data_IF_112738618537
#
_entry.id   IF_112738618537
#
_cell.length_a   1.000
_cell.length_b   1.000
_cell.length_c   1.000
_cell.angle_alpha   90.00
_cell.angle_beta   90.00
_cell.angle_gamma   90.00
#
_symmetry.space_group_name_H-M   'P 1'
#
loop_
_entity.id
_entity.type
_entity.pdbx_description
1 polymer ?
#
# COMPACT_ATOMS: atom_id res chain seq x y z
N UNK A 1 -17.27 10.63 14.38
CA UNK A 1 -17.26 11.43 15.36
C UNK A 1 -17.57 13.27 14.68
N UNK A 2 -16.94 13.42 14.35
CA UNK A 2 -16.92 14.87 13.45
C UNK A 2 -18.06 14.54 12.31
N UNK A 3 -18.21 13.74 11.14
CA UNK A 3 -19.07 13.60 10.54
C UNK A 3 -20.40 13.84 10.68
N UNK A 4 -20.70 12.50 12.18
CA UNK A 4 -21.83 12.72 12.67
C UNK A 4 -22.36 13.90 13.19
N UNK A 5 -21.70 14.64 13.88
CA UNK A 5 -22.04 15.64 14.61
C UNK A 5 -22.13 16.96 13.30
N UNK A 6 -21.30 16.80 12.32
CA UNK A 6 -21.55 17.76 11.22
C UNK A 6 -23.11 17.73 10.55
N UNK A 7 -23.45 16.24 10.26
CA UNK A 7 -24.70 15.99 9.71
C UNK A 7 -25.82 16.14 11.06
N UNK A 8 -25.68 16.29 12.49
CA UNK A 8 -26.27 16.32 13.41
C UNK A 8 -26.98 17.79 12.94
N UNK A 9 -26.17 19.40 12.33
CA UNK A 9 -26.74 20.50 12.15
C UNK A 9 -27.55 20.45 11.97
N UNK A 10 -28.84 21.48 12.23
CA UNK A 10 -30.19 21.94 11.67
C UNK A 10 -30.34 22.84 10.81
N UNK A 11 -29.26 23.90 10.71
CA UNK A 11 -29.23 24.97 10.29
C UNK A 11 -27.11 25.26 9.83
N UNK A 12 -27.10 25.62 8.75
CA UNK A 12 -25.51 25.80 8.33
C UNK A 12 -25.11 26.72 9.47
N UNK A 13 -23.65 27.27 10.02
CA UNK A 13 -23.03 27.94 10.51
C UNK A 13 -22.12 28.31 9.54
N UNK A 14 -22.32 29.87 9.67
CA UNK A 14 -21.36 30.47 9.03
C UNK A 14 -19.88 31.29 10.07
N UNK A 15 -18.61 30.82 9.80
CA UNK A 15 -17.90 31.58 10.92
C UNK A 15 -16.89 32.62 9.49
N UNK A 16 -17.28 32.79 8.51
CA UNK A 16 -16.54 33.90 7.60
C UNK A 16 -15.78 32.93 6.74
N UNK A 17 -14.39 32.41 7.12
CA UNK A 17 -13.60 31.73 6.06
C UNK A 17 -13.91 30.35 6.24
N UNK A 18 -14.51 29.77 7.28
CA UNK A 18 -14.92 28.17 7.44
C UNK A 18 -16.74 28.36 8.07
N UNK A 19 -17.31 27.71 7.17
CA UNK A 19 -18.59 27.46 7.01
C UNK A 19 -18.65 26.14 7.02
N UNK A 20 -20.05 25.71 8.09
CA UNK A 20 -20.21 24.61 7.94
C UNK A 20 -21.55 23.83 7.61
N UNK A 21 -22.15 23.11 6.71
CA UNK A 21 -22.80 22.77 6.21
C UNK A 21 -22.91 21.30 5.59
N UNK A 22 -24.26 20.71 6.30
CA UNK A 22 -24.33 19.44 5.49
C UNK A 22 -24.15 19.07 4.16
N UNK A 23 -23.75 18.51 3.09
CA UNK A 23 -23.93 18.15 2.39
C UNK A 23 -23.04 16.45 2.10
N UNK A 24 -24.14 15.84 0.99
CA UNK A 24 -23.99 14.40 0.52
C UNK A 24 -23.02 14.29 -0.17
N UNK A 25 -22.04 14.03 -0.65
CA UNK A 25 -21.17 13.43 -1.67
C UNK A 25 -21.57 12.01 -2.44
N UNK A 26 -21.87 11.73 -3.28
CA UNK A 26 -22.06 10.34 -4.02
C UNK A 26 -20.71 10.14 -4.89
N UNK A 27 -20.26 11.18 -5.48
CA UNK A 27 -19.19 11.46 -6.21
C UNK A 27 -17.72 11.21 -5.56
N UNK A 28 -16.26 11.00 -6.33
CA UNK A 28 -15.19 11.23 -6.03
C UNK A 28 -14.71 12.14 -5.50
N UNK A 29 -14.34 13.54 -6.07
CA UNK A 29 -13.80 14.60 -5.52
C UNK A 29 -14.60 15.42 -6.33
N UNK A 30 -15.26 16.76 -5.60
CA UNK A 30 -16.57 17.34 -5.64
C UNK A 30 -18.13 16.95 -6.33
N UNK A 31 -18.14 15.83 -6.24
CA UNK A 31 -19.24 15.03 -6.57
C UNK A 31 -18.97 14.32 -8.37
N UNK A 32 -17.56 14.43 -8.72
CA UNK A 32 -17.52 13.91 -10.30
C UNK A 32 -17.75 11.99 -9.79
N UNK A 33 -18.17 11.55 -11.28
CA UNK A 33 -18.95 10.26 -10.98
C UNK A 33 -20.25 9.83 -10.53
N UNK A 34 -20.79 11.20 -10.95
CA UNK A 34 -21.95 11.09 -10.14
C UNK A 34 -23.27 10.28 -10.87
N UNK A 35 -23.00 10.28 -12.63
CA UNK A 35 -23.50 9.44 -13.54
C UNK A 35 -23.54 7.73 -13.23
N UNK A 36 -23.17 7.24 -12.68
CA UNK A 36 -23.04 5.92 -12.63
C UNK A 36 -23.87 5.14 -11.07
N UNK A 37 -24.68 4.48 -11.40
CA UNK A 37 -25.51 3.43 -10.21
C UNK A 37 -25.04 3.68 -8.96
N UNK A 38 -25.55 4.01 -7.71
CA UNK A 38 -25.11 4.11 -6.67
C UNK A 38 -24.35 2.81 -6.16
N UNK A 39 -24.93 1.64 -6.74
CA UNK A 39 -24.12 0.91 -6.23
C UNK A 39 -22.67 0.34 -6.72
N UNK A 40 -22.40 0.40 -7.84
CA UNK A 40 -21.29 0.39 -8.91
C UNK A 40 -20.16 1.34 -7.78
N UNK A 41 -20.43 2.95 -7.51
CA UNK A 41 -20.24 3.20 -6.89
C UNK A 41 -19.37 3.06 -5.54
N UNK A 42 -20.49 2.47 -4.85
CA UNK A 42 -20.14 1.70 -3.22
C UNK A 42 -18.99 0.74 -3.73
N UNK A 43 -19.47 -0.52 -4.30
CA UNK A 43 -18.76 -1.00 -4.52
C UNK A 43 -17.21 -0.67 -5.10
N UNK A 44 -16.62 -0.09 -6.18
CA UNK A 44 -15.65 0.41 -6.29
C UNK A 44 -15.04 1.02 -5.72
N UNK A 45 -15.84 1.76 -4.85
CA UNK A 45 -15.12 2.64 -3.56
C UNK A 45 -14.83 1.86 -2.46
N UNK A 46 -15.19 0.48 -2.29
CA UNK A 46 -14.95 -0.43 -0.79
C UNK A 46 -14.21 -1.07 -1.73
N UNK A 47 -13.55 -1.51 -3.13
CA UNK A 47 -12.44 -2.09 -3.18
C UNK A 47 -11.42 -1.28 -3.51
N UNK A 48 -11.62 -0.47 -4.18
CA UNK A 48 -10.49 0.41 -3.98
C UNK A 48 -9.62 0.79 -2.74
N UNK A 49 -10.65 1.15 -1.71
CA UNK A 49 -10.36 1.70 -0.48
C UNK A 49 -9.50 0.37 0.44
N UNK A 50 -9.76 -0.88 0.31
CA UNK A 50 -9.44 -2.09 1.05
C UNK A 50 -8.16 -2.83 0.09
N UNK A 51 -8.09 -2.14 -0.92
CA UNK A 51 -6.74 -2.55 -1.67
C UNK A 51 -5.60 -1.66 -1.33
N UNK A 52 -6.18 -0.30 -1.39
CA UNK A 52 -5.13 0.70 -1.01
C UNK A 52 -4.53 0.24 0.95
N UNK A 53 -5.66 -0.10 1.81
CA UNK A 53 -5.09 -0.39 2.62
C UNK A 53 -4.44 -1.96 3.29
N UNK A 54 -4.71 -2.84 2.35
CA UNK A 54 -3.77 -3.24 1.90
C UNK A 54 -2.53 -3.35 1.63
N UNK A 55 -2.17 -2.68 0.43
CA UNK A 55 -0.98 -2.30 0.01
C UNK A 55 -0.27 -1.40 1.42
N UNK A 56 -0.72 -0.33 1.96
CA UNK A 56 -0.49 0.15 3.35
C UNK A 56 0.26 -0.94 4.04
N UNK A 57 -0.52 -1.50 4.69
CA UNK A 57 0.09 -2.73 5.51
C UNK A 57 1.43 -3.69 5.11
N UNK A 58 1.24 -3.67 3.32
CA UNK A 58 2.68 -4.18 3.21
C UNK A 58 3.42 -3.30 3.15
N UNK A 59 3.38 -1.77 2.37
CA UNK A 59 4.78 -1.01 2.62
C UNK A 59 5.11 -1.21 4.03
N UNK A 60 4.35 -0.71 4.89
CA UNK A 60 4.46 -0.88 6.66
C UNK A 60 5.34 -1.44 6.94
N UNK A 61 5.25 -2.87 6.51
CA UNK A 61 5.93 -3.85 6.81
C UNK A 61 7.20 -3.85 6.56
N UNK A 62 7.75 -3.66 5.15
CA UNK A 62 9.24 -3.43 4.79
C UNK A 62 9.98 -2.27 5.15
N UNK A 63 8.92 -1.03 5.46
CA UNK A 63 9.67 0.39 6.47
C UNK A 63 9.91 -0.57 7.74
N UNK A 64 10.80 -1.35 7.53
CA UNK A 64 11.76 -1.54 8.88
C UNK A 64 12.84 -0.54 9.44
N UNK A 65 13.15 0.47 8.54
CA UNK A 65 14.28 1.50 8.92
C UNK A 65 13.16 2.71 10.38
N UNK A 66 14.19 2.87 11.07
CA UNK A 66 13.33 3.82 12.31
C UNK A 66 13.85 5.09 11.57
N UNK A 67 14.96 5.29 10.68
CA UNK A 67 14.80 7.06 9.67
C UNK A 67 13.90 7.39 9.48
N UNK A 68 12.78 6.41 8.60
CA UNK A 68 11.78 6.67 8.39
C UNK A 68 10.43 6.95 9.00
N UNK A 69 10.87 6.87 10.33
CA UNK A 69 9.41 7.22 11.07
C UNK A 69 8.76 8.49 10.48
N UNK A 70 8.82 9.61 10.10
CA UNK A 70 7.98 10.33 9.29
C UNK A 70 7.25 10.20 7.97
N UNK A 71 7.79 9.32 7.52
CA UNK A 71 7.51 8.60 6.13
C UNK A 71 6.47 7.72 6.40
N UNK A 72 6.62 6.53 7.66
CA UNK A 72 5.43 5.82 8.29
C UNK A 72 3.90 6.72 8.80
N UNK A 73 4.30 8.08 8.83
CA UNK A 73 3.28 8.95 9.86
C UNK A 73 2.82 9.37 8.79
N UNK A 74 3.25 10.34 7.56
CA UNK A 74 2.72 10.61 6.33
C UNK A 74 1.65 9.66 5.52
N UNK A 75 2.32 8.15 5.36
CA UNK A 75 1.32 6.86 4.83
C UNK A 75 0.24 6.92 5.75
N UNK A 76 0.20 6.59 7.44
CA UNK A 76 -0.89 6.57 8.22
C UNK A 76 -1.85 7.60 7.96
N UNK A 77 -1.71 8.86 8.21
CA UNK A 77 -1.87 10.14 8.11
C UNK A 77 -3.12 9.91 7.01
N UNK A 78 -2.37 9.81 5.55
CA UNK A 78 -3.16 9.44 4.18
C UNK A 78 -4.00 7.87 4.00
N UNK A 79 -3.97 6.99 4.54
CA UNK A 79 -4.82 5.93 4.57
C UNK A 79 -5.44 6.34 5.44
N UNK A 80 -5.66 6.68 6.42
CA UNK A 80 -6.81 7.24 7.68
C UNK A 80 -7.95 8.15 7.30
N UNK A 81 -7.28 8.88 5.94
CA UNK A 81 -8.68 9.44 5.42
C UNK A 81 -9.34 8.71 4.37
N UNK A 82 -8.24 8.12 3.61
CA UNK A 82 -9.26 6.63 2.57
C UNK A 82 -10.14 6.07 3.24
N UNK A 83 -9.86 5.55 4.45
CA UNK A 83 -10.80 4.40 5.49
C UNK A 83 -12.03 5.40 5.88
N UNK A 84 -11.69 6.63 6.62
CA UNK A 84 -12.63 7.63 7.14
C UNK A 84 -13.66 7.78 5.93
N UNK A 85 -13.50 7.99 4.60
CA UNK A 85 -14.52 8.21 3.42
C UNK A 85 -14.62 6.68 2.92
N UNK A 86 -14.09 5.72 2.87
CA UNK A 86 -14.61 4.40 2.54
C UNK A 86 -15.22 3.50 3.32
N UNK A 87 -15.78 3.89 4.78
CA UNK A 87 -16.21 3.50 6.01
C UNK A 87 -17.88 4.41 5.20
N UNK A 88 -18.00 5.49 4.85
CA UNK A 88 -18.99 6.31 4.68
C UNK A 88 -20.13 5.95 3.61
N UNK A 89 -18.87 5.42 2.52
CA UNK A 89 -19.72 4.96 1.40
C UNK A 89 -20.13 3.83 1.31
N UNK A 90 -19.24 2.50 2.10
CA UNK A 90 -20.01 1.14 1.95
C UNK A 90 -21.31 1.51 3.26
N UNK A 91 -20.80 2.35 4.47
CA UNK A 91 -22.36 2.32 5.11
C UNK A 91 -23.27 3.25 4.75
N UNK A 92 -23.38 3.94 3.69
CA UNK A 92 -24.48 4.99 3.90
C UNK A 92 -24.68 5.00 2.15
N UNK A 93 -23.80 4.41 1.19
CA UNK A 93 -23.50 4.99 0.09
C UNK A 93 -23.26 6.48 -0.24
N UNK A 94 -22.80 6.85 0.39
CA UNK A 94 -22.36 8.59 0.09
C UNK A 94 -21.19 9.07 1.19
N UNK A 95 -20.41 10.34 0.91
CA UNK A 95 -19.69 10.68 1.69
C UNK A 95 -19.92 11.60 2.53
N UNK A 96 -19.96 11.67 3.71
CA UNK A 96 -20.31 12.89 4.30
C UNK A 96 -19.51 14.19 4.74
N UNK A 97 -20.16 15.25 3.80
CA UNK A 97 -18.98 16.47 3.92
C UNK A 97 -19.85 17.55 4.70
N UNK A 98 -18.96 18.21 4.95
CA UNK A 98 -19.65 19.30 6.19
C UNK A 98 -18.80 20.24 6.69
N UNK A 99 -17.85 20.63 5.57
CA UNK A 99 -17.13 21.65 5.88
C UNK A 99 -16.95 22.57 4.47
N UNK A 100 -16.92 23.69 4.51
CA UNK A 100 -17.19 24.71 3.26
C UNK A 100 -15.94 25.89 3.36
N UNK A 101 -15.19 26.40 2.10
CA UNK A 101 -14.32 27.58 2.56
C UNK A 101 -15.36 28.84 2.40
N UNK A 102 -15.62 29.63 3.20
CA UNK A 102 -17.07 30.95 3.14
C UNK A 102 -16.71 31.89 2.09
N UNK A 103 -15.41 31.98 1.30
CA UNK A 103 -14.62 33.07 -0.02
C UNK A 103 -14.93 31.98 -1.21
N UNK A 104 -15.48 33.13 -2.35
CA UNK A 104 -15.54 32.20 -3.66
C UNK A 104 -14.10 32.07 -4.04
N UNK A 105 -14.21 31.36 -5.12
CA UNK A 105 -14.95 30.35 -5.69
C UNK A 105 -15.25 28.69 -5.05
N UNK A 106 -14.76 28.61 -3.66
CA UNK A 106 -14.58 27.12 -2.78
C UNK A 106 -15.96 27.70 -2.00
N UNK A 107 -17.14 28.00 -1.77
CA UNK A 107 -18.17 28.23 -1.19
C UNK A 107 -18.74 27.32 -1.63
N UNK A 108 -18.90 26.45 -3.04
CA UNK A 108 -19.73 25.39 -3.51
C UNK A 108 -18.98 24.21 -3.25
N UNK A 109 -17.76 23.94 -2.59
CA UNK A 109 -17.11 22.52 -2.63
C UNK A 109 -17.04 22.96 -0.90
N UNK A 110 -18.03 21.34 -0.60
CA UNK A 110 -17.97 21.06 0.25
C UNK A 110 -16.41 19.61 0.89
N UNK A 111 -16.27 19.52 1.96
CA UNK A 111 -15.37 18.71 2.32
C UNK A 111 -15.55 17.94 3.69
N UNK A 112 -14.53 17.01 4.24
CA UNK A 112 -14.43 16.72 5.64
C UNK A 112 -12.72 16.42 6.25
N UNK A 113 -12.61 16.41 7.18
CA UNK A 113 -11.58 15.47 8.15
C UNK A 113 -10.82 14.72 7.53
N UNK A 114 -11.72 13.75 6.96
CA UNK A 114 -11.22 13.02 6.12
C UNK A 114 -10.25 13.16 5.21
N UNK A 115 -10.86 14.18 3.79
CA UNK A 115 -10.24 14.62 2.59
C UNK A 115 -9.15 15.43 3.16
N UNK A 116 -8.90 16.43 4.37
CA UNK A 116 -8.37 16.97 4.90
C UNK A 116 -7.01 16.17 5.40
N UNK A 117 -7.14 14.96 5.66
CA UNK A 117 -6.01 14.33 6.16
C UNK A 117 -5.74 13.00 5.05
N UNK A 118 -6.07 13.29 4.22
CA UNK A 118 -6.11 12.36 2.29
C UNK A 118 -4.75 13.30 1.84
N UNK A 119 -5.03 14.97 1.92
CA UNK A 119 -4.15 15.94 1.37
C UNK A 119 -3.06 16.32 1.86
N UNK A 120 -2.89 16.51 3.29
CA UNK A 120 -2.38 16.35 4.32
C UNK A 120 -1.17 15.57 4.36
N UNK A 121 -1.76 14.16 4.07
CA UNK A 121 -1.21 12.91 3.85
C UNK A 121 -0.88 12.93 2.85
N UNK A 122 -0.95 13.27 1.19
CA UNK A 122 -0.42 13.23 0.56
C UNK A 122 0.90 14.47 0.17
N UNK A 123 0.20 15.33 0.53
CA UNK A 123 1.88 16.37 0.90
C UNK A 123 3.02 16.11 1.49
N UNK A 124 2.79 15.71 2.81
CA UNK A 124 4.11 15.02 3.49
C UNK A 124 4.48 13.68 2.71
N UNK A 125 3.78 12.90 2.04
CA UNK A 125 4.17 11.87 1.92
C UNK A 125 5.20 12.26 0.57
N UNK A 126 4.71 12.83 -0.36
CA UNK A 126 5.53 13.16 -1.63
C UNK A 126 6.90 14.07 -0.98
N UNK A 127 6.60 14.81 0.27
CA UNK A 127 7.91 15.61 0.43
C UNK A 127 8.79 14.69 1.00
N UNK A 128 8.01 13.71 2.27
CA UNK A 128 9.07 12.56 2.45
C UNK A 128 9.90 11.41 1.51
N UNK A 129 8.90 11.52 0.27
CA UNK A 129 10.05 10.86 -0.89
C UNK A 129 11.44 11.74 -0.86
N UNK A 130 10.85 12.77 -1.22
CA UNK A 130 11.82 13.85 -2.00
C UNK A 130 13.38 13.78 -0.98
N UNK A 131 12.42 13.97 0.72
CA UNK A 131 13.70 14.40 1.59
C UNK A 131 14.37 12.98 1.96
N UNK A 132 13.75 11.94 1.84
CA UNK A 132 14.31 10.55 2.14
C UNK A 132 14.55 9.80 1.01
N UNK A 133 15.30 10.18 -0.61
CA UNK A 133 14.57 9.97 -1.85
C UNK A 133 15.94 9.09 -1.69
N UNK A 134 17.00 9.23 -1.04
CA UNK A 134 18.50 8.86 -1.47
C UNK A 134 18.32 7.95 -0.25
N UNK A 135 17.62 7.40 0.73
CA UNK A 135 17.36 6.34 1.42
C UNK A 135 16.19 5.61 1.35
N UNK A 136 15.35 5.68 0.12
CA UNK A 136 14.35 5.07 -0.77
C UNK A 136 14.68 4.50 -1.58
N UNK A 137 15.60 5.02 -2.03
CA UNK A 137 16.07 4.83 -3.93
C UNK A 137 17.36 4.19 -3.92
N UNK A 138 18.67 4.03 -2.55
CA UNK A 138 19.99 4.37 -2.99
C UNK A 138 19.91 3.22 -3.76
N UNK A 139 20.99 3.62 -5.17
CA UNK A 139 21.22 3.15 -6.34
C UNK A 139 22.48 2.61 -6.45
N UNK A 140 23.33 2.30 -5.35
CA UNK A 140 24.42 1.85 -5.80
C UNK A 140 24.64 0.20 -6.05
N UNK A 141 24.05 0.36 -7.10
CA UNK A 141 23.86 -1.39 -8.03
C UNK A 141 24.62 -2.24 -8.66
N UNK A 142 25.86 -1.96 -7.78
CA UNK A 142 26.67 -2.78 -9.27
C UNK A 142 26.91 -4.57 -9.95
N UNK A 143 25.33 -4.50 -10.13
CA UNK A 143 25.52 -5.97 -10.75
C UNK A 143 25.01 -5.80 -12.37
N UNK A 144 25.00 -6.34 -13.04
CA UNK A 144 24.65 -6.87 -14.20
C UNK A 144 23.38 -7.05 -14.89
N UNK A 145 22.63 -7.89 -13.69
CA UNK A 145 21.55 -8.04 -14.10
C UNK A 145 20.57 -8.06 -12.41
N UNK A 146 19.17 -8.01 -12.88
CA UNK A 146 18.02 -7.65 -11.74
C UNK A 146 17.51 -8.74 -11.21
N UNK A 147 17.71 -10.27 -11.84
CA UNK A 147 17.22 -11.50 -11.08
C UNK A 147 18.50 -11.83 -10.49
N UNK A 148 18.81 -12.32 -9.17
CA UNK A 148 19.94 -12.88 -8.70
C UNK A 148 19.68 -14.27 -8.22
N UNK A 149 18.66 -14.89 -7.74
CA UNK A 149 17.75 -15.90 -7.37
C UNK A 149 16.89 -15.92 -8.13
N UNK A 150 16.48 -16.26 -9.51
CA UNK A 150 15.71 -16.40 -10.61
C UNK A 150 14.57 -16.94 -10.01
N UNK A 151 14.83 -18.52 -9.39
CA UNK A 151 14.04 -19.56 -8.62
C UNK A 151 13.27 -18.57 -7.73
N UNK A 152 14.18 -18.35 -6.44
CA UNK A 152 13.53 -17.84 -5.16
C UNK A 152 12.32 -16.34 -5.19
N UNK A 153 12.98 -15.51 -6.50
CA UNK A 153 12.36 -14.01 -6.44
C UNK A 153 11.39 -14.61 -7.23
N UNK A 154 11.29 -15.18 -7.90
CA UNK A 154 9.62 -15.99 -8.96
C UNK A 154 8.79 -16.07 -7.90
N UNK A 155 9.42 -17.40 -7.04
CA UNK A 155 8.58 -18.11 -6.46
C UNK A 155 8.14 -16.95 -4.87
N UNK A 156 8.47 -16.49 -4.74
CA UNK A 156 8.24 -15.26 -3.21
C UNK A 156 7.23 -14.19 -4.53
N UNK A 157 7.57 -13.75 -5.55
CA UNK A 157 6.69 -13.01 -6.49
C UNK A 157 5.54 -13.79 -6.54
N UNK A 158 5.34 -14.81 -7.08
CA UNK A 158 4.27 -16.16 -6.96
C UNK A 158 3.47 -16.19 -5.55
N UNK A 159 4.18 -16.51 -4.69
CA UNK A 159 3.06 -16.69 -3.29
C UNK A 159 2.62 -15.17 -3.05
N UNK A 160 3.02 -14.09 -3.28
CA UNK A 160 2.60 -13.14 -2.99
C UNK A 160 1.44 -12.54 -4.19
N UNK A 161 1.89 -12.57 -5.25
CA UNK A 161 0.89 -12.48 -5.90
C UNK A 161 -0.89 -13.43 -5.78
N UNK A 162 -0.37 -14.86 -5.17
CA UNK A 162 -1.19 -16.06 -4.47
C UNK A 162 -2.43 -15.51 -3.48
N UNK A 163 -1.56 -14.83 -2.54
CA UNK A 163 -1.98 -14.09 -1.63
C UNK A 163 -3.12 -12.81 -1.97
N UNK A 164 -2.46 -11.91 -2.84
CA UNK A 164 -3.43 -10.94 -3.21
C UNK A 164 -4.37 -11.46 -4.00
N UNK A 165 -4.43 -12.27 -4.81
CA UNK A 165 -5.38 -13.24 -5.77
C UNK A 165 -6.72 -13.80 -4.78
N UNK A 166 -6.41 -14.60 -3.34
CA UNK A 166 -6.81 -14.76 -2.39
C UNK A 166 -8.00 -14.06 -2.00
N UNK A 167 -6.87 -12.63 -1.18
CA UNK A 167 -8.11 -11.76 -0.90
C UNK A 167 -8.54 -11.22 -2.02
N UNK A 168 -8.53 -10.92 -2.98
CA UNK A 168 -9.05 -10.32 -4.42
C UNK A 168 -10.33 -11.49 -4.13
N UNK A 169 -9.87 -12.55 -4.88
CA UNK A 169 -11.07 -13.61 -4.96
C UNK A 169 -12.10 -13.54 -3.34
N UNK A 170 -11.77 -13.42 -2.58
CA UNK A 170 -12.66 -13.09 -1.34
C UNK A 170 -13.52 -12.04 -1.17
N UNK A 171 -12.61 -10.75 -1.54
CA UNK A 171 -13.59 -9.59 -1.61
C UNK A 171 -14.53 -9.27 -2.79
N UNK A 172 -13.93 -10.14 -4.10
CA UNK A 172 -14.97 -10.24 -5.19
C UNK A 172 -16.39 -11.21 -4.94
N UNK A 173 -16.25 -12.18 -3.77
CA UNK A 173 -17.09 -13.27 -3.59
C UNK A 173 -18.09 -12.46 -2.71
N UNK A 174 -17.51 -11.61 -1.92
CA UNK A 174 -18.42 -10.63 -0.84
C UNK A 174 -18.76 -9.66 -1.65
N UNK A 175 -18.27 -8.98 -2.87
CA UNK A 175 -19.47 -7.84 -3.60
C UNK A 175 -20.23 -8.89 -3.93
N UNK A 176 -20.28 -9.89 -4.97
CA UNK A 176 -20.92 -10.06 -5.69
C UNK A 176 -22.12 -11.04 -5.07
N UNK A 177 -21.96 -11.25 -3.72
CA UNK A 177 -22.82 -12.14 -2.53
C UNK A 177 -23.72 -10.87 -2.12
N UNK A 178 -23.29 -9.61 -1.80
CA UNK A 178 -23.84 -7.95 -1.39
C UNK A 178 -24.54 -8.15 -2.92
N UNK A 179 -24.42 -7.74 -3.86
CA UNK A 179 -24.79 -6.81 -4.77
C UNK A 179 -25.94 -8.11 -5.25
N UNK A 180 -25.99 -9.58 -5.46
CA UNK A 180 -27.20 -10.21 -5.26
C UNK A 180 -27.93 -10.48 -4.33
N UNK A 181 -27.29 -9.85 -3.11
CA UNK A 181 -28.53 -10.13 -1.57
C UNK A 181 -29.15 -8.95 -1.42
N UNK A 182 -28.79 -7.74 -1.98
CA UNK A 182 -29.46 -6.34 -1.78
C UNK A 182 -29.99 -5.82 -2.92
N UNK A 183 -29.72 -6.54 -4.13
CA UNK A 183 -30.65 -6.20 -5.18
C UNK A 183 -31.65 -7.07 -5.03
N UNK A 184 -33.33 -6.15 -4.86
CA UNK A 184 -34.51 -6.52 -5.07
C UNK A 184 -34.66 -7.63 -6.00
N UNK A 185 -34.95 -8.72 -5.54
CA UNK A 185 -34.87 -9.71 -6.83
C UNK A 185 -36.15 -9.91 -7.56
N UNK A 186 -37.17 -8.83 -7.55
CA UNK A 186 -37.61 -7.90 -8.67
C UNK A 186 -36.78 -7.33 -9.93
N UNK A 187 -36.04 -6.75 -9.39
CA UNK A 187 -34.98 -5.76 -10.19
C UNK A 187 -34.20 -6.62 -10.85
N UNK A 188 -34.83 -7.33 -12.40
CA UNK A 188 -34.11 -7.72 -13.63
C UNK A 188 -32.95 -6.75 -14.29
N UNK A 189 -31.82 -6.84 -12.96
CA UNK A 189 -30.51 -6.43 -13.56
C UNK A 189 -30.07 -7.05 -14.79
N UNK A 190 -29.60 -6.01 -15.78
CA UNK A 190 -29.64 -7.04 -17.28
C UNK A 190 -28.09 -7.57 -17.22
N UNK A 191 -27.86 -8.80 -17.31
CA UNK A 191 -26.34 -9.68 -17.54
C UNK A 191 -25.31 -8.95 -17.50
N UNK A 192 -25.63 -7.68 -18.44
CA UNK A 192 -24.58 -6.54 -18.87
C UNK A 192 -23.79 -5.69 -17.75
N UNK A 193 -24.35 -5.30 -16.47
CA UNK A 193 -24.15 -4.88 -16.01
C UNK A 193 -23.23 -5.72 -14.99
N UNK A 194 -23.47 -7.59 -14.63
CA UNK A 194 -22.60 -8.00 -14.14
C UNK A 194 -21.50 -8.50 -14.65
N UNK A 195 -21.25 -8.58 -15.94
CA UNK A 195 -20.69 -8.61 -16.85
C UNK A 195 -19.24 -7.57 -16.80
N UNK A 196 -19.91 -6.40 -16.87
CA UNK A 196 -18.74 -5.26 -16.86
C UNK A 196 -18.22 -5.01 -15.54
N UNK A 197 -19.01 -5.24 -14.86
CA UNK A 197 -18.91 -5.43 -13.02
C UNK A 197 -17.64 -6.40 -12.80
N UNK A 198 -17.42 -7.37 -12.92
CA UNK A 198 -16.71 -8.84 -12.94
C UNK A 198 -15.56 -8.18 -13.99
N UNK A 199 -15.70 -7.66 -15.52
CA UNK A 199 -14.50 -7.69 -16.05
C UNK A 199 -13.42 -6.46 -15.31
N UNK A 200 -14.40 -5.46 -14.94
CA UNK A 200 -13.96 -4.19 -14.19
C UNK A 200 -12.87 -4.82 -13.08
N UNK A 201 -13.65 -5.69 -12.43
CA UNK A 201 -12.77 -6.09 -11.22
C UNK A 201 -11.66 -7.00 -11.34
N UNK A 202 -11.40 -7.44 -12.55
CA UNK A 202 -10.61 -8.74 -13.67
C UNK A 202 -9.72 -7.67 -13.76
N UNK A 203 -9.58 -6.27 -14.61
CA UNK A 203 -8.96 -5.56 -14.88
C UNK A 203 -8.28 -5.05 -13.61
N UNK A 204 -8.85 -4.38 -13.34
CA UNK A 204 -8.10 -4.08 -11.85
C UNK A 204 -7.25 -4.63 -11.17
N UNK A 205 -7.78 -5.72 -10.58
CA UNK A 205 -6.99 -7.45 -10.45
C UNK A 205 -5.61 -7.57 -10.86
N UNK A 206 -6.01 -7.49 -12.35
CA UNK A 206 -4.87 -8.10 -13.13
C UNK A 206 -3.34 -6.48 -13.12
N UNK A 207 -3.84 -5.34 -13.05
CA UNK A 207 -3.03 -4.25 -13.18
C UNK A 207 -2.71 -4.05 -12.07
N UNK A 208 -2.87 -4.30 -10.86
CA UNK A 208 -2.43 -4.80 -9.18
C UNK A 208 -1.94 -5.50 -8.95
N UNK A 209 -2.33 -7.22 -9.37
CA UNK A 209 -1.09 -8.55 -9.22
C UNK A 209 0.17 -7.89 -10.18
N UNK A 210 0.14 -6.93 -11.65
CA UNK A 210 0.89 -7.03 -12.06
C UNK A 210 2.02 -5.95 -11.37
N UNK A 211 1.22 -4.94 -10.98
CA UNK A 211 2.61 -3.92 -10.32
C UNK A 211 2.74 -4.63 -8.79
N UNK A 212 2.55 -5.06 -8.30
CA UNK A 212 2.60 -5.81 -6.80
C UNK A 212 3.85 -6.90 -6.88
N UNK A 213 3.83 -7.55 -8.17
CA UNK A 213 4.39 -8.33 -8.28
C UNK A 213 5.98 -7.86 -8.72
N UNK A 214 5.96 -6.76 -9.82
CA UNK A 214 6.80 -5.98 -9.66
C UNK A 214 7.92 -5.56 -8.82
N UNK A 215 6.66 -5.03 -7.66
CA UNK A 215 7.20 -4.53 -6.54
C UNK A 215 7.88 -5.79 -5.52
N UNK A 216 7.43 -6.84 -5.52
CA UNK A 216 7.93 -8.19 -4.67
C UNK A 216 9.18 -8.58 -4.98
N UNK A 217 9.22 -8.22 -6.78
CA UNK A 217 10.79 -8.87 -7.31
C UNK A 217 11.70 -7.60 -7.37
N UNK A 218 11.38 -6.41 -6.88
CA UNK A 218 12.34 -5.38 -6.13
C UNK A 218 12.94 -5.64 -5.30
N UNK A 219 11.97 -5.96 -4.09
CA UNK A 219 11.99 -6.32 -2.88
C UNK A 219 13.08 -7.25 -2.59
N UNK A 220 12.67 -8.59 -3.41
CA UNK A 220 12.96 -9.76 -2.85
C UNK A 220 14.70 -9.24 -3.29
N UNK A 221 15.14 -8.44 -4.15
CA UNK A 221 16.31 -8.15 -5.09
C UNK A 221 17.11 -8.00 -3.80
N UNK A 222 16.83 -7.10 -2.97
CA UNK A 222 17.17 -6.14 -1.95
C UNK A 222 17.77 -7.38 -0.60
N UNK A 223 16.84 -8.63 -0.26
CA UNK A 223 16.85 -9.53 0.51
C UNK A 223 17.92 -10.39 0.16
N UNK A 224 17.42 -11.00 -1.19
CA UNK A 224 18.04 -12.17 -1.43
C UNK A 224 19.86 -12.03 -2.01
N UNK A 225 20.37 -10.95 -2.23
CA UNK A 225 21.55 -10.56 -2.69
C UNK A 225 22.47 -10.70 -1.44
N UNK A 226 22.41 -10.46 -0.31
CA UNK A 226 22.98 -10.32 0.93
C UNK A 226 23.55 -11.72 1.45
N UNK A 227 21.92 -12.61 1.88
CA UNK A 227 21.90 -13.93 2.46
C UNK A 227 22.77 -14.64 0.67
N UNK A 228 23.01 -14.61 -0.16
CA UNK A 228 23.67 -15.39 -0.80
C UNK A 228 25.63 -14.72 -0.67
N UNK A 229 25.30 -13.58 -0.67
CA UNK A 229 26.83 -13.45 -0.69
C UNK A 229 27.29 -13.62 0.33
N UNK A 230 26.67 -13.82 1.84
CA UNK A 230 27.24 -14.39 2.99
C UNK A 230 27.33 -16.03 3.08
N UNK A 231 26.48 -17.07 2.33
CA UNK A 231 26.76 -17.96 1.97
C UNK A 231 27.77 -18.45 0.83
N UNK A 232 28.29 -17.57 0.37
CA UNK A 232 29.49 -17.82 -0.42
C UNK A 232 31.02 -17.76 0.03
N UNK A 233 30.39 -16.94 1.14
CA UNK A 233 31.70 -16.71 2.25
C UNK A 233 31.94 -17.75 3.03
N UNK A 234 30.75 -18.04 3.82
CA UNK A 234 31.24 -19.18 4.61
C UNK A 234 31.51 -20.79 3.82
N UNK A 235 31.01 -20.68 2.57
CA UNK A 235 31.39 -21.57 2.05
C UNK A 235 33.48 -21.65 1.36
N UNK A 236 33.80 -20.73 1.18
CA UNK A 236 35.16 -19.72 1.28
C UNK A 236 35.74 -20.45 1.75
N UNK A 237 35.44 -19.95 3.07
CA UNK A 237 35.73 -19.70 4.44
C UNK A 237 35.88 -21.11 5.15
N UNK A 238 35.11 -22.36 4.24
CA UNK A 238 35.10 -23.68 4.40
C UNK A 238 36.03 -24.48 3.82
N UNK A 239 36.26 -24.10 2.28
CA UNK A 239 37.40 -24.77 1.31
C UNK A 239 38.94 -24.01 1.52
N UNK A 240 39.07 -23.36 2.45
CA UNK A 240 40.40 -22.59 2.74
C UNK A 240 40.91 -22.23 2.00
N UNK A 241 40.38 -21.32 0.80
CA UNK A 241 40.36 -20.79 -0.09
C UNK A 241 40.55 -19.23 0.60
N UNK A 242 41.55 -18.62 1.23
CA UNK A 242 41.80 -17.68 2.01
C UNK A 242 42.18 -16.00 1.22
N UNK A 243 42.58 -16.05 -0.02
CA UNK A 243 43.14 -14.97 -0.54
C UNK A 243 42.18 -14.34 -0.78
N UNK A 244 41.57 -13.08 0.16
CA UNK A 244 40.87 -12.09 -0.33
C UNK A 244 39.23 -12.32 0.69
N UNK A 245 39.08 -12.99 1.49
CA UNK A 245 37.60 -12.85 2.12
C UNK A 245 37.54 -11.67 2.92
N UNK A 246 36.64 -10.58 2.34
CA UNK A 246 35.86 -9.78 3.08
C UNK A 246 34.58 -9.84 1.80
N UNK A 247 33.57 -9.68 3.09
CA UNK A 247 32.39 -9.58 2.58
C UNK A 247 32.05 -8.02 2.60
N UNK A 248 31.43 -7.45 1.42
CA UNK A 248 30.83 -6.41 1.66
C UNK A 248 29.66 -6.18 1.14
N UNK A 249 28.74 -6.05 1.70
CA UNK A 249 27.28 -5.86 1.31
C UNK A 249 27.20 -4.07 0.81
N UNK A 250 25.74 -4.06 0.31
CA UNK A 250 25.62 -2.95 0.15
C UNK A 250 24.44 -1.61 1.43
N UNK A 251 25.11 -0.49 1.49
CA UNK A 251 24.29 0.15 2.67
C UNK A 251 22.86 -0.02 3.09
N UNK A 252 21.82 -0.14 1.88
CA UNK A 252 20.72 -0.51 1.72
C UNK A 252 20.32 -2.18 1.51
N UNK A 253 20.98 -2.83 1.41
CA UNK A 253 20.58 -4.66 1.43
C UNK A 253 20.18 -4.99 3.21
N UNK A 254 18.99 -5.56 3.21
CA UNK A 254 18.85 -6.55 4.11
C UNK A 254 20.27 -6.97 4.52
N UNK A 255 20.24 -6.93 5.95
CA UNK A 255 21.03 -7.89 6.91
C UNK A 255 22.37 -7.18 6.84
N UNK A 256 22.53 -5.97 6.78
CA UNK A 256 24.33 -5.47 6.23
C UNK A 256 24.60 -5.90 7.79
N UNK A 257 24.54 -6.41 9.11
CA UNK A 257 25.01 -7.16 10.05
C UNK A 257 25.64 -8.23 9.80
N UNK A 258 25.15 -9.01 8.82
CA UNK A 258 25.99 -10.68 8.49
C UNK A 258 27.31 -9.94 8.23
N UNK A 259 28.24 -8.77 7.54
CA UNK A 259 29.14 -8.19 7.69
C UNK A 259 29.84 -7.57 8.48
N UNK A 260 29.47 -7.99 9.71
CA UNK A 260 30.37 -7.63 11.10
C UNK A 260 30.12 -9.29 11.46
N UNK A 261 29.32 -10.34 11.04
CA UNK A 261 28.85 -11.19 11.69
C UNK A 261 30.69 -12.17 10.72
N UNK A 262 30.13 -11.92 9.07
CA UNK A 262 31.47 -12.32 8.58
C UNK A 262 33.20 -12.04 9.40
N UNK A 263 32.91 -10.79 9.36
CA UNK A 263 34.43 -10.55 9.92
C UNK A 263 34.83 -11.11 11.08
N UNK A 264 33.80 -11.25 11.98
CA UNK A 264 34.06 -11.99 13.44
C UNK A 264 34.31 -13.54 12.53
N UNK A 265 34.12 -14.11 11.56
CA UNK A 265 34.09 -15.55 11.34
C UNK A 265 35.30 -15.44 10.76
N UNK A 266 36.27 -14.44 10.18
CA UNK A 266 37.13 -14.58 9.75
C UNK A 266 38.61 -14.98 11.11
N UNK A 267 38.47 -14.51 12.22
CA UNK A 267 38.96 -15.06 13.07
C UNK A 267 38.88 -16.13 13.92
N UNK A 268 38.02 -16.83 13.67
CA UNK A 268 37.31 -18.44 14.09
C UNK A 268 38.38 -19.44 13.47
N UNK A 269 38.96 -19.53 14.22
CA UNK A 269 39.71 -21.09 14.15
C UNK A 269 38.91 -22.16 15.03
N UNK A 270 38.00 -23.34 14.39
CA UNK A 270 37.50 -24.27 15.17
C UNK A 270 38.92 -25.10 16.31
N UNK A 271 38.14 -25.34 17.20
CA UNK A 271 39.16 -26.15 17.93
C UNK A 271 39.62 -27.57 16.97
N UNK A 272 41.15 -27.84 16.75
CA UNK A 272 41.70 -28.57 16.61
C UNK A 272 40.92 -30.23 17.41
N UNK A 273 40.70 -31.16 16.24
CA UNK A 273 40.08 -32.33 16.98
C UNK A 273 40.42 -33.08 17.74
N UNK A 274 40.41 -33.46 18.49
CA UNK A 274 41.57 -33.96 19.69
C UNK A 274 42.40 -35.47 18.82
N UNK A 275 43.84 -35.57 18.34
CA UNK A 275 44.20 -36.88 17.90
C UNK A 275 44.09 -37.91 18.54
N UNK A 276 42.88 -38.77 17.53
CA UNK A 276 42.49 -39.82 18.30
C UNK A 276 43.60 -40.94 17.63
#
# INVERSE_FOLDING_TARGET
MTKTWGFSLQSPIRLGIINFTPAKNFGLVFGSFTEFKNLVRVVFFSTFGGYATALFFVILYFLKNKSLFWFKISLTVFISGIIGNVVDKTLLGFVRDFLNLGFPPFQKYAFNFADVYLFIGTVLTIFCIYRYGDELWNEKNNRKGFLINKSYQLTMGLWNVSALLLVCVTLSLYSYSFLKSYIDPHLKIEDQVYKYFFLGLILIVSLYAFIFFLFTLILTHRSAGPLIAFRRYIYQLKTGNQTDLSLTLREDDFHKELESIANTLKGFRPPEEPES
#
